data_IF_466991835947
#
_entry.id   IF_466991835947
#
_cell.length_a   1.000
_cell.length_b   1.000
_cell.length_c   1.000
_cell.angle_alpha   90.00
_cell.angle_beta   90.00
_cell.angle_gamma   90.00
#
_symmetry.space_group_name_H-M   'P 1'
#
loop_
_entity.id
_entity.type
_entity.pdbx_description
1 polymer ?
#
# COMPACT_ATOMS: atom_id res chain seq x y z
N UNK A 1 5.59 -19.16 44.91
CA UNK A 1 5.58 -20.48 43.86
C UNK A 1 4.35 -20.78 43.30
N UNK A 2 4.02 -20.43 41.93
CA UNK A 2 4.24 -21.37 41.11
C UNK A 2 3.66 -22.40 40.93
N UNK A 3 2.98 -22.54 39.75
CA UNK A 3 2.73 -22.71 38.44
C UNK A 3 1.32 -22.20 37.96
N UNK A 4 0.61 -21.47 36.87
CA UNK A 4 0.40 -21.70 35.47
C UNK A 4 0.10 -22.97 35.10
N UNK A 5 -1.34 -22.43 34.01
CA UNK A 5 -2.15 -23.25 33.16
C UNK A 5 -2.23 -22.42 32.11
N UNK A 6 -1.80 -22.25 31.31
CA UNK A 6 -2.47 -21.78 29.90
C UNK A 6 -3.33 -22.21 29.09
N UNK A 7 -4.32 -21.71 28.53
CA UNK A 7 -5.38 -21.67 27.72
C UNK A 7 -4.58 -21.26 26.29
N UNK A 8 -4.28 -21.85 25.71
CA UNK A 8 -4.09 -21.71 24.03
C UNK A 8 -5.11 -20.70 23.20
N UNK A 9 -4.71 -19.58 22.96
CA UNK A 9 -6.02 -18.56 22.28
C UNK A 9 -5.97 -19.17 20.99
N UNK A 10 -6.70 -19.27 20.16
CA UNK A 10 -6.43 -19.53 18.45
C UNK A 10 -6.90 -18.08 17.99
N UNK A 11 -5.55 -18.45 17.64
CA UNK A 11 -5.04 -17.06 16.85
C UNK A 11 -6.26 -16.87 15.81
N UNK A 12 -6.63 -15.85 15.85
CA UNK A 12 -7.86 -15.14 14.93
C UNK A 12 -7.32 -14.24 14.18
N UNK A 13 -6.71 -13.44 12.67
CA UNK A 13 -6.23 -12.78 11.80
C UNK A 13 -6.82 -11.32 12.59
N UNK A 14 -6.44 -9.92 12.26
CA UNK A 14 -7.20 -9.06 12.99
C UNK A 14 -8.22 -8.23 11.82
N UNK A 15 -7.84 -9.10 10.22
CA UNK A 15 -8.61 -9.08 9.35
C UNK A 15 -10.16 -9.68 9.24
N UNK A 16 -10.55 -10.23 10.55
CA UNK A 16 -12.08 -10.70 10.80
C UNK A 16 -13.38 -9.85 11.40
N UNK A 17 -13.13 -8.66 11.44
CA UNK A 17 -13.79 -7.87 12.27
C UNK A 17 -14.41 -7.23 11.40
N UNK A 18 -14.32 -6.80 10.60
CA UNK A 18 -15.44 -5.84 9.26
C UNK A 18 -16.38 -6.76 9.37
N UNK A 19 -16.70 -8.30 9.49
CA UNK A 19 -18.03 -8.61 9.45
C UNK A 19 -19.06 -8.49 10.40
N UNK A 20 -18.86 -7.71 11.37
CA UNK A 20 -19.53 -7.64 12.54
C UNK A 20 -20.55 -6.17 12.72
N UNK A 21 -20.52 -5.24 11.63
CA UNK A 21 -21.06 -4.13 11.76
C UNK A 21 -22.09 -4.04 10.87
N UNK A 22 -22.63 -5.41 9.76
CA UNK A 22 -23.80 -4.84 8.74
C UNK A 22 -24.62 -6.43 8.97
N UNK A 23 -25.40 -6.41 10.17
CA UNK A 23 -26.80 -6.70 10.44
C UNK A 23 -27.32 -6.12 11.66
N UNK A 24 -28.07 -5.15 11.33
CA UNK A 24 -29.10 -4.35 12.70
C UNK A 24 -29.88 -5.46 13.07
N UNK A 25 -30.23 -5.77 14.09
CA UNK A 25 -31.26 -6.44 14.88
C UNK A 25 -30.98 -6.38 16.48
N UNK A 26 -32.09 -5.73 16.71
CA UNK A 26 -32.24 -5.11 17.79
C UNK A 26 -32.27 -6.86 18.84
N UNK A 27 -32.36 -6.30 20.06
CA UNK A 27 -32.27 -8.08 21.14
C UNK A 27 -33.71 -8.43 21.37
N UNK A 28 -34.23 -8.91 21.71
CA UNK A 28 -33.46 -10.08 23.20
C UNK A 28 -34.05 -11.82 23.57
N UNK A 29 -33.38 -12.04 24.45
CA UNK A 29 -33.51 -13.28 24.94
C UNK A 29 -33.38 -14.57 24.86
N UNK A 30 -32.86 -15.38 25.33
CA UNK A 30 -32.05 -16.72 26.38
C UNK A 30 -32.84 -17.63 25.41
N UNK A 31 -32.41 -18.67 24.88
CA UNK A 31 -32.71 -20.18 25.63
C UNK A 31 -31.62 -20.95 25.37
N UNK A 32 -31.01 -22.15 25.51
CA UNK A 32 -30.66 -23.57 25.43
C UNK A 32 -30.56 -24.17 23.90
N UNK A 33 -29.89 -24.95 23.42
CA UNK A 33 -29.49 -26.71 23.73
C UNK A 33 -28.55 -27.15 22.77
N UNK A 34 -27.46 -27.69 23.64
CA UNK A 34 -27.04 -28.98 23.52
C UNK A 34 -26.13 -29.70 22.13
N UNK A 35 -24.93 -29.54 22.07
CA UNK A 35 -24.13 -30.96 21.42
C UNK A 35 -23.78 -31.05 20.15
N UNK A 36 -22.85 -31.18 19.87
CA UNK A 36 -22.36 -32.14 19.03
C UNK A 36 -20.74 -32.85 18.93
N UNK A 37 -20.46 -33.92 19.21
CA UNK A 37 -19.17 -34.68 19.08
C UNK A 37 -18.75 -34.97 18.00
N UNK A 38 -17.50 -34.38 17.50
CA UNK A 38 -16.61 -34.49 16.51
C UNK A 38 -15.16 -35.32 17.38
N UNK A 39 -14.98 -36.44 16.33
CA UNK A 39 -14.24 -37.44 16.30
C UNK A 39 -12.34 -36.67 16.09
N UNK A 40 -11.82 -36.99 16.85
CA UNK A 40 -10.29 -37.36 16.51
C UNK A 40 -9.57 -38.27 15.40
N UNK A 41 -9.12 -37.60 14.02
CA UNK A 41 -8.41 -38.65 13.46
C UNK A 41 -7.37 -38.46 13.24
N UNK A 42 -5.88 -39.06 13.59
CA UNK A 42 -4.59 -39.23 13.92
C UNK A 42 -4.02 -39.46 12.20
N UNK A 43 -2.84 -38.29 11.89
CA UNK A 43 -2.33 -38.88 10.72
C UNK A 43 -0.53 -38.70 11.39
N UNK A 44 0.10 -40.34 10.75
CA UNK A 44 1.07 -40.07 11.55
C UNK A 44 2.60 -39.80 10.45
N UNK A 45 3.31 -39.22 10.39
CA UNK A 45 4.26 -38.77 9.73
C UNK A 45 5.34 -40.13 9.43
N UNK A 46 5.70 -40.21 7.86
CA UNK A 46 6.50 -41.14 7.43
C UNK A 46 7.64 -40.47 6.46
N UNK A 47 9.15 -40.25 7.15
CA UNK A 47 10.52 -39.48 6.38
C UNK A 47 10.81 -40.94 6.06
N UNK A 48 11.32 -40.32 4.94
CA UNK A 48 12.05 -41.46 3.83
C UNK A 48 13.61 -40.54 3.26
N UNK A 49 14.41 -40.68 3.94
CA UNK A 49 15.82 -40.12 3.14
C UNK A 49 15.91 -41.17 2.19
N UNK A 50 16.94 -40.80 1.15
CA UNK A 50 17.59 -41.96 0.28
C UNK A 50 18.57 -40.76 -0.16
N UNK A 51 20.07 -40.95 -0.61
CA UNK A 51 21.33 -40.67 -0.54
C UNK A 51 21.50 -40.67 -2.62
N UNK A 52 22.29 -39.80 -2.58
CA UNK A 52 23.13 -40.10 -3.84
C UNK A 52 23.46 -40.80 -4.84
N UNK A 53 23.74 -40.58 -6.29
CA UNK A 53 24.25 -40.99 -6.79
C UNK A 53 24.99 -39.82 -7.81
N UNK A 54 26.49 -39.63 -8.22
CA UNK A 54 27.39 -38.92 -8.96
C UNK A 54 27.36 -40.06 -10.47
N UNK A 55 27.50 -38.78 -11.43
CA UNK A 55 28.29 -39.07 -12.25
C UNK A 55 28.51 -38.34 -13.32
N UNK A 56 29.87 -37.96 -13.42
CA UNK A 56 30.48 -36.44 -13.73
C UNK A 56 30.30 -36.89 -15.40
N UNK A 57 30.71 -35.81 -16.38
CA UNK A 57 31.17 -35.86 -17.44
C UNK A 57 31.85 -34.14 -17.73
N UNK A 58 33.07 -34.16 -17.97
CA UNK A 58 33.58 -33.10 -18.43
C UNK A 58 33.58 -32.85 -19.97
N UNK A 59 33.39 -31.66 -20.61
CA UNK A 59 33.55 -31.11 -21.70
C UNK A 59 33.96 -29.52 -21.76
N UNK A 60 35.68 -29.63 -21.95
CA UNK A 60 36.04 -28.90 -23.09
C UNK A 60 35.76 -27.14 -22.71
N UNK A 61 36.57 -26.15 -22.14
CA UNK A 61 36.60 -25.01 -22.22
C UNK A 61 37.54 -24.86 -23.31
N UNK A 62 36.81 -23.67 -24.42
CA UNK A 62 37.41 -23.38 -25.54
C UNK A 62 37.99 -21.86 -25.20
N UNK A 63 39.93 -21.79 -25.51
CA UNK A 63 40.26 -20.51 -25.03
C UNK A 63 40.19 -19.84 -26.97
N UNK A 64 39.87 -18.56 -26.81
CA UNK A 64 39.82 -17.45 -27.97
C UNK A 64 41.22 -16.99 -27.38
N UNK A 65 42.30 -17.04 -28.37
CA UNK A 65 43.89 -16.70 -28.70
C UNK A 65 43.20 -14.94 -29.10
N UNK A 66 43.79 -14.35 -27.99
CA UNK A 66 43.92 -12.91 -29.01
C UNK A 66 45.53 -12.88 -29.29
N UNK A 67 46.00 -12.69 -30.42
CA UNK A 67 47.48 -12.04 -31.18
C UNK A 67 48.13 -10.86 -31.21
N UNK A 68 49.02 -10.48 -30.39
CA UNK A 68 49.87 -9.15 -30.38
C UNK A 68 50.54 -8.81 -31.53
N UNK A 69 50.47 -7.34 -31.75
CA UNK A 69 52.09 -6.83 -32.91
C UNK A 69 51.65 -5.30 -32.59
N UNK A 70 52.45 -4.12 -31.90
CA UNK A 70 54.01 -4.18 -32.07
C UNK A 70 53.57 -2.77 -32.75
N UNK A 71 53.99 -1.25 -32.87
CA UNK A 71 55.24 -0.50 -31.79
C UNK A 71 54.83 0.44 -32.31
N UNK A 72 55.40 2.19 -31.03
CA UNK A 72 56.20 2.79 -31.14
C UNK A 72 55.82 3.85 -32.53
N UNK A 73 56.33 5.11 -32.24
CA UNK A 73 56.78 5.98 -31.10
C UNK A 73 56.76 7.40 -31.33
N UNK A 74 56.93 8.43 -30.52
CA UNK A 74 57.40 10.18 -30.42
C UNK A 74 57.67 10.97 -31.54
N UNK A 75 57.09 11.71 -31.13
CA UNK A 75 57.49 12.98 -31.50
C UNK A 75 56.77 14.48 -31.15
N UNK A 76 57.77 15.11 -29.39
CA UNK A 76 57.95 16.27 -29.05
C UNK A 76 58.21 17.32 -30.37
N UNK A 77 56.99 18.36 -30.38
CA UNK A 77 57.28 19.21 -30.46
C UNK A 77 56.68 20.94 -29.75
N UNK A 78 57.33 21.44 -29.17
CA UNK A 78 56.99 22.18 -28.90
C UNK A 78 56.74 23.44 -29.58
N UNK A 79 55.48 24.52 -29.45
CA UNK A 79 55.36 26.06 -29.75
C UNK A 79 54.67 26.82 -29.00
N UNK A 80 54.95 27.47 -28.70
CA UNK A 80 54.87 29.04 -27.79
C UNK A 80 53.92 29.75 -28.72
N UNK A 81 52.65 30.05 -28.12
CA UNK A 81 51.48 31.28 -28.30
C UNK A 81 51.21 31.87 -26.63
N UNK A 82 51.75 32.80 -26.80
CA UNK A 82 50.79 33.59 -25.95
C UNK A 82 49.80 34.14 -26.87
N UNK A 83 48.27 34.24 -25.69
CA UNK A 83 47.20 35.08 -26.32
C UNK A 83 46.48 35.06 -24.94
N UNK A 84 46.51 36.45 -24.55
CA UNK A 84 45.89 36.73 -23.18
C UNK A 84 44.75 35.93 -22.92
N UNK A 85 44.57 35.43 -21.66
CA UNK A 85 43.04 35.16 -21.07
C UNK A 85 42.35 36.15 -20.72
N UNK A 86 41.30 36.13 -21.26
CA UNK A 86 39.75 36.80 -20.90
C UNK A 86 40.00 36.32 -18.96
N UNK A 87 39.67 37.98 -18.27
CA UNK A 87 39.06 37.46 -16.95
C UNK A 87 37.69 36.96 -16.70
N UNK A 88 37.74 36.04 -16.27
CA UNK A 88 36.41 35.04 -16.03
C UNK A 88 35.33 36.30 -14.64
N UNK A 89 34.53 36.80 -15.43
CA UNK A 89 33.44 37.65 -14.72
C UNK A 89 32.80 36.72 -13.88
N UNK A 90 33.16 36.68 -12.20
CA UNK A 90 32.33 36.31 -11.40
C UNK A 90 31.11 36.58 -11.15
N UNK A 91 30.00 35.78 -12.42
CA UNK A 91 28.39 36.14 -12.36
C UNK A 91 27.85 34.89 -11.10
N UNK A 92 27.93 35.47 -9.86
CA UNK A 92 26.95 35.27 -8.68
C UNK A 92 25.18 34.72 -9.53
N UNK A 93 25.13 32.97 -9.84
CA UNK A 93 24.39 32.65 -10.04
C UNK A 93 23.03 32.73 -9.02
N UNK A 94 22.08 33.88 -8.64
CA UNK A 94 20.91 34.18 -8.13
C UNK A 94 20.51 32.56 -8.23
N UNK A 95 20.16 31.95 -6.65
CA UNK A 95 19.31 30.87 -6.34
C UNK A 95 17.73 30.99 -7.28
N UNK A 96 17.66 30.36 -8.56
CA UNK A 96 15.75 30.12 -8.88
C UNK A 96 15.60 30.16 -8.06
N UNK A 97 14.26 31.29 -7.89
CA UNK A 97 13.21 30.96 -6.92
C UNK A 97 12.32 29.89 -6.91
N UNK A 98 12.80 28.65 -5.48
CA UNK A 98 11.61 27.86 -5.34
C UNK A 98 10.56 27.99 -6.51
N UNK A 99 10.04 27.50 -6.85
CA UNK A 99 8.38 27.91 -7.36
C UNK A 99 7.59 27.60 -6.29
N UNK A 100 6.92 28.65 -6.11
CA UNK A 100 5.99 28.78 -5.18
C UNK A 100 4.84 27.89 -5.68
N UNK A 101 4.48 27.07 -4.71
CA UNK A 101 3.79 26.49 -4.34
C UNK A 101 2.28 26.93 -4.90
N UNK A 102 1.67 25.78 -5.90
CA UNK A 102 0.38 26.49 -6.81
C UNK A 102 -0.56 25.02 -6.42
N UNK A 103 -1.41 25.43 -5.02
CA UNK A 103 -2.73 25.06 -4.57
C UNK A 103 -3.48 23.95 -5.79
N UNK A 104 -3.65 22.85 -5.23
CA UNK A 104 -3.75 22.14 -6.84
C UNK A 104 -3.08 22.05 -8.08
N UNK A 105 -2.12 21.26 -7.36
CA UNK A 105 -1.41 20.36 -8.82
C UNK A 105 -1.49 18.93 -8.07
N UNK A 106 -1.00 18.54 -9.32
CA UNK A 106 -0.86 16.92 -9.27
C UNK A 106 0.25 16.45 -8.39
N UNK A 107 -0.14 15.71 -7.36
CA UNK A 107 1.30 15.36 -7.15
C UNK A 107 2.03 14.28 -7.95
N UNK A 108 3.27 14.83 -7.69
CA UNK A 108 4.25 14.10 -8.43
C UNK A 108 5.71 13.40 -7.42
N UNK A 109 6.45 13.02 -7.69
CA UNK A 109 7.65 12.62 -7.37
C UNK A 109 8.83 13.29 -7.72
N UNK A 110 10.02 13.51 -6.47
CA UNK A 110 10.99 14.58 -7.17
C UNK A 110 12.53 13.81 -6.39
N UNK A 111 13.08 12.63 -7.18
CA UNK A 111 13.74 11.79 -6.09
C UNK A 111 13.37 10.88 -5.94
N UNK A 112 13.56 10.88 -3.98
CA UNK A 112 13.18 9.95 -2.82
C UNK A 112 12.17 10.31 -2.55
N UNK A 113 11.51 11.60 -3.14
CA UNK A 113 10.52 12.36 -2.11
C UNK A 113 9.36 12.64 -3.08
N UNK A 114 8.19 12.69 -2.13
CA UNK A 114 7.05 13.09 -3.04
C UNK A 114 6.85 14.23 -2.50
N UNK A 115 6.20 15.42 -3.90
CA UNK A 115 5.59 16.53 -3.88
C UNK A 115 4.49 17.08 -4.08
N UNK A 116 3.88 17.36 -2.50
CA UNK A 116 2.07 17.91 -3.03
C UNK A 116 2.13 19.45 -3.07
N UNK A 117 1.31 20.03 -3.75
CA UNK A 117 0.65 21.22 -4.19
C UNK A 117 2.40 21.96 -3.63
N UNK A 118 3.54 21.25 -4.90
CA UNK A 118 4.43 22.26 -4.95
C UNK A 118 5.45 21.88 -3.55
N UNK A 119 5.35 21.26 -2.59
CA UNK A 119 6.07 21.35 -1.69
C UNK A 119 6.81 19.54 -1.78
N UNK A 120 7.90 20.03 -1.72
CA UNK A 120 8.57 18.57 -1.72
C UNK A 120 9.07 18.25 -0.09
N UNK A 121 8.76 16.94 0.31
CA UNK A 121 9.32 16.49 1.64
C UNK A 121 8.27 15.20 2.01
N UNK A 122 8.56 15.21 3.54
CA UNK A 122 7.74 14.07 3.92
C UNK A 122 6.85 14.18 3.89
N UNK A 123 5.53 13.91 4.35
CA UNK A 123 3.75 13.55 4.76
C UNK A 123 3.09 12.64 5.12
N UNK A 124 2.61 13.03 6.71
CA UNK A 124 1.62 12.22 7.04
C UNK A 124 0.46 12.19 6.41
N UNK A 125 -0.67 11.06 6.84
CA UNK A 125 -1.71 10.82 6.37
C UNK A 125 -2.50 9.63 7.30
N UNK A 126 -3.16 9.07 6.72
CA UNK A 126 -4.20 8.31 7.58
C UNK A 126 -4.87 7.09 6.47
N UNK A 127 -6.03 6.22 7.12
CA UNK A 127 -6.35 4.97 6.18
C UNK A 127 -8.09 5.35 6.97
N UNK A 128 -8.64 5.52 5.72
CA UNK A 128 -10.58 5.69 6.43
C UNK A 128 -10.93 4.98 5.44
N UNK A 129 -11.12 3.39 5.62
CA UNK A 129 -11.67 2.53 4.55
C UNK A 129 -13.18 2.75 4.25
N UNK A 130 -13.92 3.14 5.08
CA UNK A 130 -15.16 3.51 5.81
C UNK A 130 -15.84 4.98 5.03
N UNK A 131 -15.17 5.50 4.43
CA UNK A 131 -15.65 7.02 4.33
C UNK A 131 -16.24 7.50 2.64
N UNK A 132 -16.08 6.27 1.68
CA UNK A 132 -16.82 6.36 0.69
C UNK A 132 -17.44 5.83 0.72
N UNK A 133 -18.15 5.29 1.93
CA UNK A 133 -19.51 4.44 1.96
C UNK A 133 -20.54 5.36 2.88
N UNK A 134 -20.07 6.25 3.22
CA UNK A 134 -20.85 6.73 4.44
C UNK A 134 -22.30 7.91 2.87
N UNK A 135 -23.07 7.87 3.65
CA UNK A 135 -24.01 8.57 2.99
C UNK A 135 -24.70 10.43 3.53
N UNK A 136 -24.09 10.66 4.41
CA UNK A 136 -24.13 11.81 4.98
C UNK A 136 -22.54 12.78 4.91
N UNK A 137 -23.14 13.82 3.61
CA UNK A 137 -21.92 14.57 3.31
C UNK A 137 -21.53 15.28 4.27
N UNK A 138 -21.97 15.33 5.36
CA UNK A 138 -21.74 16.27 6.37
C UNK A 138 -20.85 15.58 7.76
N UNK A 139 -21.01 14.64 7.48
CA UNK A 139 -20.15 13.67 8.11
C UNK A 139 -18.70 13.54 7.09
N UNK A 140 -18.83 13.34 6.27
CA UNK A 140 -17.31 13.27 4.95
C UNK A 140 -16.55 14.89 5.31
N UNK A 141 -17.39 15.71 5.08
CA UNK A 141 -17.12 17.18 5.46
C UNK A 141 -16.49 17.17 7.01
N UNK A 142 -17.15 16.69 8.32
CA UNK A 142 -16.17 16.74 9.20
C UNK A 142 -15.21 16.19 9.28
N UNK A 143 -14.93 14.65 8.80
CA UNK A 143 -13.73 14.04 8.60
C UNK A 143 -12.56 14.87 8.36
N UNK A 144 -12.92 15.96 6.70
CA UNK A 144 -12.16 16.15 5.46
C UNK A 144 -11.34 17.46 6.76
N UNK A 145 -12.30 18.29 7.33
CA UNK A 145 -12.39 19.34 8.25
C UNK A 145 -11.27 19.17 9.53
N UNK A 146 -10.87 17.73 10.27
CA UNK A 146 -10.43 17.45 11.54
C UNK A 146 -9.08 16.79 10.68
N UNK A 147 -9.07 16.19 9.21
CA UNK A 147 -7.89 15.76 9.12
C UNK A 147 -7.15 16.73 8.61
N UNK A 148 -7.82 18.12 7.75
CA UNK A 148 -6.93 19.41 7.84
C UNK A 148 -6.17 19.72 8.39
N UNK A 149 -7.15 20.24 9.63
CA UNK A 149 -6.75 21.07 11.28
C UNK A 149 -5.78 20.03 11.71
N UNK A 150 -5.37 18.91 11.70
CA UNK A 150 -4.16 17.99 11.83
C UNK A 150 -3.39 18.33 11.70
N UNK A 151 -3.48 18.77 9.96
CA UNK A 151 -2.27 18.90 9.24
C UNK A 151 -1.85 17.57 8.39
N UNK A 152 -2.49 16.47 8.16
CA UNK A 152 -2.46 15.15 7.80
C UNK A 152 -2.87 15.74 6.38
N UNK A 153 -2.00 15.09 5.13
CA UNK A 153 -2.18 15.43 3.78
C UNK A 153 -2.54 14.55 2.91
N UNK A 154 -2.70 13.33 3.32
CA UNK A 154 -2.63 12.08 2.38
C UNK A 154 -4.22 11.55 3.41
N UNK A 155 -5.01 10.74 2.47
CA UNK A 155 -6.02 9.70 3.57
C UNK A 155 -5.81 8.61 2.27
N UNK A 156 -5.94 7.63 2.66
CA UNK A 156 -5.89 6.40 2.05
C UNK A 156 -7.36 5.63 2.00
N UNK A 157 -8.57 5.62 0.94
CA UNK A 157 -10.01 5.49 0.63
C UNK A 157 -10.22 4.17 -0.18
N UNK A 158 -11.38 3.02 0.32
CA UNK A 158 -11.49 2.47 -0.48
C UNK A 158 -12.42 2.77 -1.41
N UNK A 159 -11.68 2.24 -2.73
CA UNK A 159 -12.44 2.62 -4.37
C UNK A 159 -13.32 1.47 -4.75
N UNK A 160 -13.08 0.66 -4.07
CA UNK A 160 -14.09 -0.29 -3.96
C UNK A 160 -15.19 -0.92 -3.11
N UNK A 161 -16.36 -1.67 -3.63
CA UNK A 161 -17.39 -2.06 -2.41
C UNK A 161 -17.74 -3.08 -3.74
N UNK A 162 -17.51 -4.43 -3.65
CA UNK A 162 -17.53 -5.30 -4.43
C UNK A 162 -18.97 -6.25 -3.78
N UNK A 163 -20.15 -6.94 -4.65
CA UNK A 163 -21.48 -7.54 -4.44
C UNK A 163 -21.60 -8.22 -5.10
N UNK A 164 -22.11 -10.15 -4.61
CA UNK A 164 -22.05 -10.74 -5.99
C UNK A 164 -23.76 -10.70 -5.84
N UNK A 165 -24.98 -9.58 -5.08
CA UNK A 165 -26.20 -9.20 -5.03
C UNK A 165 -26.35 -7.69 -4.81
N UNK A 166 -27.23 -6.86 -5.57
CA UNK A 166 -27.70 -6.01 -5.18
C UNK A 166 -28.37 -5.40 -3.82
N UNK A 167 -27.52 -5.05 -2.69
CA UNK A 167 -28.19 -4.57 -1.34
C UNK A 167 -29.62 -4.21 -1.55
N UNK A 168 -31.05 -4.73 -1.17
CA UNK A 168 -32.28 -4.06 -0.85
C UNK A 168 -32.52 -3.15 0.22
N UNK A 169 -31.58 -2.71 1.27
CA UNK A 169 -31.65 -1.86 2.58
C UNK A 169 -30.92 -0.61 1.72
N UNK A 170 -30.87 -0.02 0.63
CA UNK A 170 -30.38 0.60 -0.02
C UNK A 170 -28.93 0.89 0.23
N UNK A 171 -28.24 0.42 1.23
CA UNK A 171 -26.82 -0.11 1.18
C UNK A 171 -25.97 0.51 -0.40
N UNK A 172 -24.65 1.37 0.74
CA UNK A 172 -23.67 1.65 -1.10
C UNK A 172 -23.19 0.07 -1.34
N UNK A 173 -22.92 0.46 -2.37
CA UNK A 173 -22.49 -0.90 -3.18
C UNK A 173 -21.61 0.34 -4.12
N UNK A 174 -20.39 -0.33 -5.33
CA UNK A 174 -20.17 0.21 -6.69
C UNK A 174 -20.08 -0.49 -7.24
N UNK A 175 -19.89 -1.86 -7.39
CA UNK A 175 -20.07 -2.86 -8.00
C UNK A 175 -20.66 -4.08 -8.27
N UNK A 176 -21.20 -4.64 -8.80
CA UNK A 176 -22.26 -5.79 -8.87
C UNK A 176 -21.77 -6.86 -9.82
N UNK A 177 -20.88 -7.64 -9.40
CA UNK A 177 -20.63 -9.15 -10.11
C UNK A 177 -21.16 -9.96 -9.72
N UNK A 178 -22.44 -10.73 -10.53
CA UNK A 178 -22.94 -12.07 -10.62
C UNK A 178 -23.14 -12.29 -12.42
N UNK A 179 -23.39 -13.76 -11.71
CA UNK A 179 -23.37 -14.81 -13.24
C UNK A 179 -22.42 -14.09 -14.29
N UNK A 180 -21.22 -14.64 -14.03
CA UNK A 180 -20.23 -14.10 -15.33
C UNK A 180 -20.46 -12.48 -15.96
N UNK A 181 -21.07 -11.97 -14.79
CA UNK A 181 -21.21 -10.20 -15.18
C UNK A 181 -20.56 -9.41 -14.74
N UNK A 182 -20.75 -8.27 -14.74
CA UNK A 182 -20.01 -7.10 -14.26
C UNK A 182 -20.94 -5.68 -14.12
N UNK A 183 -21.52 -5.80 -13.47
CA UNK A 183 -22.02 -3.49 -13.33
C UNK A 183 -21.20 -2.76 -12.57
N UNK A 184 -20.96 -1.43 -12.63
CA UNK A 184 -20.88 -0.63 -11.77
C UNK A 184 -22.09 0.23 -11.56
N UNK A 185 -22.10 0.83 -10.46
CA UNK A 185 -23.53 1.49 -9.82
C UNK A 185 -22.57 2.94 -10.10
N UNK A 186 -23.07 3.47 -11.02
CA UNK A 186 -23.01 5.33 -10.88
C UNK A 186 -24.33 5.92 -10.12
N UNK A 187 -25.10 4.92 -9.54
CA UNK A 187 -26.00 6.41 -8.64
C UNK A 187 -25.53 6.61 -7.50
N UNK A 188 -26.59 7.10 -7.13
CA UNK A 188 -26.65 7.82 -5.51
C UNK A 188 -26.04 7.06 -4.37
N UNK A 189 -26.32 5.25 -4.74
CA UNK A 189 -26.08 4.53 -3.70
C UNK A 189 -25.01 3.71 -4.45
N UNK A 190 -24.06 4.38 -5.50
CA UNK A 190 -22.78 3.83 -5.76
C UNK A 190 -21.50 4.63 -5.77
N UNK A 191 -20.99 4.95 -7.19
CA UNK A 191 -19.94 5.64 -6.72
C UNK A 191 -20.12 7.26 -6.31
N UNK A 192 -21.40 8.05 -6.89
CA UNK A 192 -21.49 9.14 -6.37
C UNK A 192 -21.22 9.33 -4.75
N UNK A 193 -20.93 8.04 -4.14
CA UNK A 193 -20.60 8.35 -2.59
C UNK A 193 -19.22 8.70 -2.68
N UNK A 194 -18.24 8.29 -3.42
CA UNK A 194 -16.85 8.42 -4.06
C UNK A 194 -16.69 9.65 -4.65
N UNK A 195 -17.53 10.15 -5.48
CA UNK A 195 -17.53 11.88 -5.74
C UNK A 195 -17.45 12.57 -4.72
N UNK A 196 -18.16 12.55 -3.65
CA UNK A 196 -18.36 13.66 -2.41
C UNK A 196 -16.99 13.05 -1.90
N UNK A 197 -16.36 12.71 -1.30
CA UNK A 197 -15.10 12.22 -0.88
C UNK A 197 -14.08 12.86 -1.91
N UNK A 198 -14.07 13.17 -3.26
CA UNK A 198 -12.94 13.53 -3.73
C UNK A 198 -13.25 14.73 -3.77
N UNK A 199 -14.48 15.55 -4.10
CA UNK A 199 -15.02 16.83 -4.04
C UNK A 199 -14.49 17.59 -2.89
N UNK A 200 -14.91 16.44 -1.19
CA UNK A 200 -14.66 17.41 -0.06
C UNK A 200 -12.86 17.36 -0.28
N UNK A 201 -12.14 15.88 -0.31
CA UNK A 201 -10.90 16.12 -0.31
C UNK A 201 -10.31 17.28 -1.56
N UNK A 202 -10.31 17.82 -2.64
CA UNK A 202 -10.12 19.05 -2.90
C UNK A 202 -10.44 19.95 -2.67
N UNK A 203 -11.91 20.63 -1.64
CA UNK A 203 -12.09 21.50 -0.77
C UNK A 203 -11.10 21.98 0.32
N UNK A 204 -10.83 20.51 0.89
CA UNK A 204 -10.07 20.42 1.98
C UNK A 204 -8.43 20.22 1.46
N UNK A 205 -7.89 20.36 0.28
CA UNK A 205 -6.67 20.30 0.24
C UNK A 205 -5.79 19.09 0.83
N UNK A 206 -7.17 17.74 0.39
CA UNK A 206 -6.58 16.47 1.17
C UNK A 206 -6.06 15.47 -0.22
N UNK A 207 -4.99 14.51 -0.17
CA UNK A 207 -4.63 14.07 -1.35
C UNK A 207 -5.26 12.76 -1.11
N UNK A 208 -5.71 11.97 -2.31
CA UNK A 208 -6.80 10.31 -1.96
C UNK A 208 -5.44 9.49 -2.32
N UNK A 209 -4.95 8.29 -1.88
CA UNK A 209 -4.88 6.98 -2.10
C UNK A 209 -5.88 6.18 -2.72
N UNK A 210 -6.13 5.54 -3.92
CA UNK A 210 -7.65 5.01 -4.20
C UNK A 210 -7.72 3.94 -4.79
N UNK A 211 -7.87 2.77 -4.12
CA UNK A 211 -7.49 1.34 -4.38
C UNK A 211 -8.64 0.79 -5.20
N UNK A 212 -8.77 -0.13 -6.05
CA UNK A 212 -9.55 -0.83 -6.87
C UNK A 212 -10.33 -1.79 -6.73
N UNK A 213 -9.21 -3.25 -6.25
CA UNK A 213 -9.96 -3.90 -5.50
C UNK A 213 -9.25 -4.74 -4.35
N UNK A 214 -10.21 -5.78 -2.88
CA UNK A 214 -9.41 -5.75 -1.94
C UNK A 214 -8.91 -7.40 -2.36
N UNK A 215 -7.40 -8.11 -2.07
CA UNK A 215 -7.32 -9.14 -1.49
C UNK A 215 -8.41 -9.92 -0.43
N UNK A 216 -8.80 -9.45 0.30
CA UNK A 216 -9.63 -9.62 1.89
C UNK A 216 -10.71 -9.87 1.41
N UNK A 217 -11.90 -10.62 1.54
CA UNK A 217 -13.33 -10.86 1.44
C UNK A 217 -14.45 -9.44 2.02
N UNK A 218 -13.96 -8.51 2.67
CA UNK A 218 -14.27 -7.50 3.33
C UNK A 218 -14.71 -6.21 2.28
N UNK A 219 -16.20 -6.05 2.37
CA UNK A 219 -16.34 -5.21 0.63
C UNK A 219 -16.24 -6.57 -0.60
N UNK A 220 -16.39 -7.65 -0.71
CA UNK A 220 -16.55 -8.53 -1.57
C UNK A 220 -15.20 -9.23 -1.81
N UNK A 221 -14.52 -8.05 -2.81
CA UNK A 221 -13.08 -7.99 -2.96
C UNK A 221 -12.75 -9.28 -3.64
N UNK A 222 -11.62 -9.84 -4.12
CA UNK A 222 -11.64 -11.06 -5.15
C UNK A 222 -12.32 -11.85 -4.88
N UNK A 223 -13.11 -12.33 -3.71
CA UNK A 223 -13.67 -13.74 -3.35
C UNK A 223 -14.62 -12.98 -4.39
N UNK A 224 -15.50 -11.79 -4.40
CA UNK A 224 -16.82 -11.51 -5.45
C UNK A 224 -15.86 -11.92 -6.64
N UNK A 225 -15.36 -11.45 -7.57
CA UNK A 225 -14.58 -11.70 -8.48
C UNK A 225 -15.08 -13.47 -8.59
N UNK A 226 -14.15 -14.13 -8.21
CA UNK A 226 -14.33 -15.44 -8.06
C UNK A 226 -15.91 -16.29 -7.62
N UNK A 227 -16.69 -16.00 -7.10
CA UNK A 227 -18.08 -16.70 -7.20
C UNK A 227 -18.54 -15.91 -8.32
N UNK A 228 -18.21 -14.42 -9.00
CA UNK A 228 -19.27 -14.50 -10.48
C UNK A 228 -18.63 -15.36 -11.59
N UNK A 229 -17.32 -15.48 -11.08
CA UNK A 229 -16.81 -16.12 -12.83
C UNK A 229 -16.04 -17.52 -12.35
N UNK A 230 -16.22 -17.83 -11.38
CA UNK A 230 -15.02 -19.17 -10.86
C UNK A 230 -13.90 -19.31 -11.37
N UNK A 231 -13.19 -20.22 -10.64
CA UNK A 231 -11.74 -20.34 -9.98
C UNK A 231 -11.06 -20.14 -8.25
N UNK A 232 -9.95 -19.75 -8.34
CA UNK A 232 -9.63 -19.61 -7.01
C UNK A 232 -9.30 -17.75 -6.88
N UNK A 233 -8.56 -17.57 -5.68
CA UNK A 233 -8.59 -15.95 -5.77
C UNK A 233 -6.68 -15.76 -6.60
N UNK A 234 -5.61 -17.11 -6.92
CA UNK A 234 -4.75 -17.00 -7.58
C UNK A 234 -4.92 -16.94 -8.66
N UNK A 235 -6.21 -17.36 -9.23
CA UNK A 235 -6.67 -17.06 -10.57
C UNK A 235 -7.46 -15.99 -10.94
N UNK A 236 -7.66 -15.06 -10.19
CA UNK A 236 -8.13 -13.70 -10.04
C UNK A 236 -6.80 -13.12 -11.30
N UNK A 237 -5.68 -13.04 -11.00
CA UNK A 237 -4.41 -12.52 -11.65
C UNK A 237 -4.23 -12.66 -13.25
N UNK A 238 -4.71 -13.96 -13.23
CA UNK A 238 -4.36 -14.48 -14.99
C UNK A 238 -5.80 -14.56 -15.82
N UNK A 239 -6.83 -15.17 -14.90
CA UNK A 239 -8.16 -15.29 -15.29
C UNK A 239 -9.01 -13.82 -16.43
N UNK A 240 -8.74 -14.49 -17.88
CA UNK A 240 -9.06 -13.16 -18.55
C UNK A 240 -10.40 -12.52 -18.38
N UNK A 241 -11.41 -13.21 -18.27
CA UNK A 241 -13.05 -12.77 -17.60
C UNK A 241 -13.18 -11.68 -16.39
N UNK A 242 -12.33 -12.24 -15.28
CA UNK A 242 -11.83 -11.18 -14.37
C UNK A 242 -11.03 -10.45 -14.47
N UNK A 243 -10.09 -10.14 -14.68
CA UNK A 243 -9.14 -9.34 -15.16
C UNK A 243 -10.19 -7.96 -15.78
N UNK A 244 -10.74 -8.96 -17.06
CA UNK A 244 -11.84 -7.80 -18.24
C UNK A 244 -12.77 -7.05 -17.47
N UNK A 245 -13.13 -7.24 -16.00
CA UNK A 245 -14.16 -7.15 -15.03
C UNK A 245 -13.81 -5.71 -14.40
N UNK A 246 -12.72 -6.48 -14.00
CA UNK A 246 -11.62 -5.49 -13.30
C UNK A 246 -10.97 -4.30 -13.63
N UNK A 247 -10.53 -4.54 -14.68
CA UNK A 247 -10.08 -3.34 -15.97
C UNK A 247 -11.39 -2.47 -16.26
N UNK A 248 -12.62 -2.75 -16.33
CA UNK A 248 -13.69 -2.12 -17.15
C UNK A 248 -13.82 -1.10 -15.68
N UNK A 249 -13.86 -1.54 -14.43
CA UNK A 249 -13.95 -0.99 -13.06
C UNK A 249 -12.99 -0.47 -12.98
N UNK A 250 -11.42 -0.16 -12.88
CA UNK A 250 -10.98 0.65 -13.19
C UNK A 250 -11.02 1.98 -14.07
N UNK A 251 -11.50 1.39 -15.51
CA UNK A 251 -11.30 2.74 -16.15
C UNK A 251 -12.60 3.56 -15.35
N UNK A 252 -13.86 2.89 -15.17
CA UNK A 252 -15.17 3.44 -14.82
C UNK A 252 -14.67 4.59 -13.36
N UNK A 253 -14.08 3.96 -12.42
CA UNK A 253 -13.12 5.05 -11.45
C UNK A 253 -12.55 6.31 -11.90
N UNK A 254 -11.50 5.84 -12.94
CA UNK A 254 -10.50 6.64 -13.19
C UNK A 254 -11.10 7.70 -13.97
N UNK A 255 -12.07 7.19 -14.69
CA UNK A 255 -12.89 8.30 -15.76
C UNK A 255 -13.41 9.70 -15.20
N UNK A 256 -13.92 9.15 -13.77
CA UNK A 256 -14.61 10.42 -12.90
C UNK A 256 -13.50 11.29 -12.69
N UNK A 257 -12.03 11.47 -12.49
CA UNK A 257 -11.46 11.39 -11.49
C UNK A 257 -10.36 12.03 -11.76
N UNK A 258 -9.49 11.67 -13.27
CA UNK A 258 -8.45 11.61 -13.77
C UNK A 258 -7.72 13.56 -14.21
N UNK A 259 -9.17 14.22 -14.13
CA UNK A 259 -8.75 15.52 -13.95
C UNK A 259 -8.71 16.08 -12.73
N UNK A 260 -9.30 15.75 -11.38
CA UNK A 260 -9.07 15.90 -10.12
C UNK A 260 -7.68 16.07 -9.28
N UNK A 261 -6.90 17.39 -9.19
CA UNK A 261 -5.57 17.22 -8.49
C UNK A 261 -5.86 16.73 -7.04
N UNK A 262 -6.66 16.42 -6.29
CA UNK A 262 -6.91 15.43 -5.00
C UNK A 262 -6.53 14.10 -5.04
N UNK A 263 -6.49 13.58 -6.33
CA UNK A 263 -5.94 12.10 -6.60
C UNK A 263 -4.20 12.23 -6.35
N UNK A 264 -3.81 11.81 -4.89
CA UNK A 264 -2.29 10.96 -5.25
C UNK A 264 -1.81 10.25 -5.34
N UNK A 265 -2.61 9.19 -5.67
CA UNK A 265 -1.80 7.57 -6.66
C UNK A 265 -3.61 6.91 -6.72
N UNK A 266 -3.53 6.35 -7.55
CA UNK A 266 -4.30 4.49 -7.93
C UNK A 266 -3.37 3.64 -7.56
N UNK A 267 -3.87 2.87 -6.81
CA UNK A 267 -3.71 1.47 -6.00
C UNK A 267 -4.31 0.47 -6.74
N UNK A 268 -3.43 -0.34 -7.27
CA UNK A 268 -3.81 -1.70 -7.87
C UNK A 268 -4.71 -2.11 -6.74
N UNK A 269 -4.61 -2.51 -5.83
CA UNK A 269 -4.97 -3.27 -4.59
C UNK A 269 -4.96 -3.15 -3.02
N UNK A 270 -6.14 -2.98 -2.56
CA UNK A 270 -5.32 -3.50 -1.33
C UNK A 270 -4.60 -4.52 -0.53
N UNK A 271 -3.84 -4.89 -0.46
CA UNK A 271 -3.02 -6.39 0.19
C UNK A 271 -2.94 -7.33 -0.55
N UNK A 272 -2.43 -7.55 -2.29
CA UNK A 272 -2.67 -8.17 -3.03
C UNK A 272 -1.87 -9.49 -2.76
N UNK A 273 -1.89 -10.81 -2.29
CA UNK A 273 -1.31 -11.96 -2.40
C UNK A 273 -1.65 -12.71 -3.41
N UNK A 274 -0.51 -13.64 -3.64
CA UNK A 274 -1.13 -15.02 -4.57
C UNK A 274 0.25 -15.78 -3.30
N UNK A 275 -0.56 -16.47 -2.63
CA UNK A 275 -0.76 -17.68 -1.52
C UNK A 275 0.63 -18.77 -2.25
N UNK A 276 1.50 -18.80 -2.24
CA UNK A 276 2.20 -20.02 -2.87
C UNK A 276 2.62 -20.16 -4.40
N UNK A 277 2.18 -18.81 -4.92
CA UNK A 277 2.52 -18.53 -6.53
C UNK A 277 4.00 -18.59 -6.68
N UNK A 278 4.45 -18.85 -7.65
CA UNK A 278 5.45 -17.77 -8.32
C UNK A 278 5.42 -16.67 -8.20
N UNK A 279 6.51 -16.15 -7.81
CA UNK A 279 6.74 -14.12 -7.83
C UNK A 279 6.02 -14.08 -9.05
N UNK A 280 6.45 -14.34 -10.20
CA UNK A 280 6.30 -13.86 -11.76
C UNK A 280 4.83 -13.65 -11.86
N UNK A 281 3.84 -14.41 -11.45
CA UNK A 281 2.43 -14.34 -11.35
C UNK A 281 2.05 -12.75 -10.90
N UNK A 282 2.05 -12.32 -9.60
CA UNK A 282 1.76 -10.79 -9.07
C UNK A 282 2.90 -10.20 -9.96
N UNK A 283 4.02 -9.75 -10.67
CA UNK A 283 5.22 -9.14 -10.72
C UNK A 283 4.27 -8.89 -12.60
N UNK A 284 3.64 -9.92 -13.20
CA UNK A 284 3.04 -9.46 -14.40
C UNK A 284 1.94 -9.09 -14.71
N UNK A 285 0.93 -9.26 -13.55
CA UNK A 285 -0.12 -8.71 -12.99
C UNK A 285 -0.06 -7.14 -12.40
N UNK A 286 0.74 -7.04 -12.06
CA UNK A 286 1.27 -5.26 -11.47
C UNK A 286 1.82 -4.63 -12.48
N UNK A 287 2.38 -5.28 -13.59
CA UNK A 287 2.94 -4.98 -14.94
C UNK A 287 2.03 -4.50 -15.83
N UNK A 288 1.02 -5.41 -15.91
CA UNK A 288 0.27 -5.45 -16.95
C UNK A 288 -1.10 -4.44 -16.42
N UNK A 289 -1.39 -4.34 -15.54
CA UNK A 289 -2.20 -3.73 -14.71
C UNK A 289 -2.19 -1.64 -14.61
N UNK A 290 -1.09 -1.82 -14.10
CA UNK A 290 0.11 -0.17 -13.92
C UNK A 290 0.22 0.45 -15.44
N UNK A 291 0.51 -0.63 -15.92
CA UNK A 291 0.45 0.36 -17.84
C UNK A 291 -1.10 0.47 -18.18
N UNK A 292 -2.25 -0.46 -18.09
CA UNK A 292 -3.32 -0.07 -18.56
C UNK A 292 -3.58 1.23 -17.30
N UNK A 293 -3.50 1.61 -16.44
CA UNK A 293 -3.61 2.85 -15.71
C UNK A 293 -2.97 3.93 -16.46
N UNK A 294 -1.90 3.96 -16.35
CA UNK A 294 -1.22 5.12 -17.11
C UNK A 294 -1.71 5.32 -18.82
N UNK A 295 -2.13 4.65 -19.22
CA UNK A 295 -2.54 4.62 -20.24
C UNK A 295 -4.09 5.45 -20.44
N UNK A 296 -4.74 5.00 -19.42
CA UNK A 296 -6.14 5.90 -18.91
C UNK A 296 -5.28 7.71 -18.19
N UNK A 297 -4.99 7.60 -17.36
CA UNK A 297 -4.41 8.77 -16.84
C UNK A 297 -2.75 8.61 -16.63
N UNK A 298 -2.22 9.67 -17.59
CA UNK A 298 -0.93 9.79 -17.24
C UNK A 298 -0.36 10.97 -16.40
N UNK A 299 -1.56 11.31 -15.68
CA UNK A 299 -1.18 12.66 -14.72
C UNK A 299 -0.52 12.65 -13.42
N UNK A 300 -1.45 11.01 -12.63
CA UNK A 300 -0.97 11.03 -11.41
C UNK A 300 -0.42 9.24 -11.23
N UNK A 301 -0.06 9.20 -10.00
CA UNK A 301 0.87 8.08 -9.10
C UNK A 301 -0.02 7.29 -9.63
N UNK A 302 0.91 5.97 -9.41
CA UNK A 302 0.69 4.63 -9.42
C UNK A 302 1.34 3.97 -8.61
N UNK A 303 0.46 3.36 -7.47
CA UNK A 303 1.57 2.30 -6.48
C UNK A 303 0.16 0.72 -6.35
N UNK A 304 1.57 -0.21 -5.98
CA UNK A 304 0.68 -1.62 -5.50
C UNK A 304 -0.15 -1.70 -4.57
N UNK A 305 0.14 -1.35 -3.68
CA UNK A 305 -0.63 -1.45 -2.09
C UNK A 305 -0.59 -2.53 -1.79
N UNK A 306 0.85 -3.15 -1.55
CA UNK A 306 1.03 -4.56 -1.60
C UNK A 306 2.00 -4.24 -0.11
N UNK A 307 1.83 -5.06 1.04
CA UNK A 307 2.21 -5.18 2.45
C UNK A 307 3.93 -5.36 2.36
N UNK A 308 4.52 -5.42 1.20
CA UNK A 308 6.08 -5.40 1.41
C UNK A 308 6.56 -6.61 1.05
N UNK A 309 5.68 -7.90 1.42
CA UNK A 309 6.78 -9.02 1.41
C UNK A 309 7.66 -9.39 0.82
N UNK A 310 8.07 -10.24 0.73
CA UNK A 310 9.53 -11.03 -0.18
C UNK A 310 10.31 -10.06 -0.32
N UNK A 311 11.34 -9.56 0.24
CA UNK A 311 12.78 -8.77 0.34
C UNK A 311 14.03 -9.51 1.14
N UNK A 312 14.98 -9.65 0.17
CA UNK A 312 16.41 -9.82 -0.02
C UNK A 312 16.87 -8.94 1.63
N UNK A 313 16.66 -7.33 1.46
CA UNK A 313 17.41 -6.31 1.99
C UNK A 313 16.63 -6.67 3.57
N UNK A 314 17.96 -6.93 4.30
CA UNK A 314 18.00 -6.92 5.47
C UNK A 314 17.12 -7.72 6.25
N UNK A 315 17.04 -8.56 5.04
CA UNK A 315 16.06 -10.06 6.31
C UNK A 315 16.59 -10.80 7.05
N UNK A 316 16.20 -10.62 7.94
CA UNK A 316 16.11 -12.15 9.49
C UNK A 316 16.11 -13.46 9.09
N UNK A 317 15.17 -13.84 7.99
CA UNK A 317 14.56 -14.89 7.39
C UNK A 317 13.19 -15.08 8.12
N UNK A 318 12.59 -14.02 9.00
CA UNK A 318 11.17 -13.81 9.49
C UNK A 318 10.02 -13.88 7.91
N UNK A 319 9.16 -14.97 8.08
CA UNK A 319 7.58 -14.91 7.46
C UNK A 319 7.83 -13.82 6.46
N UNK A 320 7.78 -12.48 6.98
CA UNK A 320 7.28 -11.11 5.97
C UNK A 320 8.34 -10.88 4.89
N UNK A 321 9.64 -11.24 5.55
CA UNK A 321 10.55 -11.60 4.46
C UNK A 321 10.78 -12.46 3.18
N UNK A 322 10.00 -13.15 3.61
CA UNK A 322 10.05 -14.50 2.81
C UNK A 322 8.58 -14.19 1.31
N UNK A 323 9.13 -14.75 0.01
CA UNK A 323 8.40 -15.28 -0.78
C UNK A 323 6.85 -15.78 -1.09
N UNK A 324 6.15 -16.49 0.20
CA UNK A 324 5.49 -17.20 0.02
C UNK A 324 4.44 -16.61 -0.35
N UNK A 325 3.99 -15.34 0.04
CA UNK A 325 2.72 -14.80 -0.21
C UNK A 325 2.69 -14.10 -1.54
N UNK A 326 3.67 -14.56 -2.66
CA UNK A 326 3.80 -14.36 -4.18
C UNK A 326 4.59 -13.23 -4.63
N UNK A 327 4.90 -12.35 -3.69
CA UNK A 327 5.65 -10.88 -3.78
C UNK A 327 7.09 -11.36 -3.99
N UNK A 328 7.80 -10.30 -4.44
CA UNK A 328 8.91 -9.70 -4.22
C UNK A 328 9.09 -8.22 -4.28
N UNK A 329 9.04 -7.31 -3.60
CA UNK A 329 9.27 -6.13 -3.31
C UNK A 329 9.88 -5.88 -4.26
N UNK A 330 11.25 -6.06 -4.08
CA UNK A 330 12.52 -5.11 -5.19
C UNK A 330 12.06 -5.64 -6.14
N UNK A 331 11.94 -6.42 -7.18
CA UNK A 331 11.21 -6.51 -8.41
C UNK A 331 9.93 -6.01 -8.49
N UNK A 332 9.01 -6.10 -7.71
CA UNK A 332 7.55 -5.54 -8.57
C UNK A 332 7.94 -3.40 -7.85
N UNK A 333 8.57 -3.21 -6.98
CA UNK A 333 9.64 -1.89 -7.53
C UNK A 333 9.93 -1.48 -8.47
N UNK A 334 10.90 -2.83 -8.80
CA UNK A 334 11.55 -2.01 -10.26
C UNK A 334 10.59 -1.85 -11.83
N UNK A 335 8.63 -1.94 -11.53
CA UNK A 335 8.29 -1.82 -12.89
C UNK A 335 8.30 0.13 -13.33
N UNK A 336 8.85 -0.08 -14.42
CA UNK A 336 8.58 1.60 -14.83
C UNK A 336 7.48 2.23 -14.33
N UNK A 337 6.22 1.36 -14.38
CA UNK A 337 4.54 2.28 -14.54
C UNK A 337 3.91 2.52 -12.69
N UNK A 338 5.15 2.02 -12.10
CA UNK A 338 5.22 2.04 -10.39
C UNK A 338 5.71 3.50 -10.21
N UNK A 339 5.30 4.19 -9.55
CA UNK A 339 6.12 5.25 -9.33
C UNK A 339 6.68 5.47 -7.15
N UNK A 340 6.23 4.70 -6.59
CA UNK A 340 6.73 4.14 -5.54
C UNK A 340 6.42 2.51 -4.74
N UNK A 341 7.10 2.38 -3.84
CA UNK A 341 6.57 1.18 -2.90
C UNK A 341 5.89 1.70 -2.05
N UNK A 342 4.80 0.80 -1.84
CA UNK A 342 4.49 0.60 -0.45
C UNK A 342 4.57 -0.46 0.56
N UNK A 343 4.46 -0.46 2.07
CA UNK A 343 4.55 -1.83 2.50
C UNK A 343 3.95 -1.36 3.90
N UNK A 344 3.21 -2.37 4.59
CA UNK A 344 2.41 -2.60 5.82
C UNK A 344 3.36 -2.75 7.10
N UNK A 345 2.93 -2.71 8.04
CA UNK A 345 3.16 -3.30 9.36
C UNK A 345 2.35 -4.07 10.18
N UNK A 346 1.58 -5.24 10.57
CA UNK A 346 1.23 -5.39 11.89
C UNK A 346 1.88 -7.03 12.61
N UNK A 347 2.83 -6.91 13.35
CA UNK A 347 3.47 -7.69 14.54
C UNK A 347 2.81 -8.92 14.61
N UNK A 348 1.88 -8.08 15.39
CA UNK A 348 0.79 -9.15 16.12
C UNK A 348 0.58 -10.61 14.92
N UNK A 349 -0.18 -9.89 13.91
CA UNK A 349 -0.47 -10.96 12.90
C UNK A 349 0.74 -11.72 12.09
N UNK A 350 1.56 -11.11 12.17
CA UNK A 350 2.73 -11.91 11.37
C UNK A 350 3.48 -12.83 12.19
N UNK A 351 3.19 -12.74 13.76
CA UNK A 351 4.21 -13.27 14.76
C UNK A 351 5.65 -12.68 14.48
N UNK A 352 5.66 -11.59 14.63
CA UNK A 352 7.20 -10.98 14.90
C UNK A 352 6.92 -9.80 15.68
N UNK A 353 8.05 -9.64 16.76
CA UNK A 353 8.29 -8.23 18.44
C UNK A 353 7.59 -7.12 17.40
N UNK A 354 7.49 -5.79 18.58
CA UNK A 354 6.96 -4.84 17.50
C UNK A 354 8.02 -4.14 17.77
N UNK A 355 9.23 -4.65 18.71
CA UNK A 355 10.70 -3.47 18.29
C UNK A 355 10.83 -3.70 16.42
N UNK A 356 11.17 -5.43 16.04
CA UNK A 356 11.03 -6.24 14.49
C UNK A 356 10.77 -4.59 13.59
N UNK A 357 9.29 -3.91 13.77
CA UNK A 357 9.05 -3.09 12.90
C UNK A 357 9.98 -2.00 12.31
N UNK A 358 11.02 -1.08 13.56
CA UNK A 358 12.08 -0.59 13.29
C UNK A 358 12.98 -1.28 11.75
N UNK A 359 13.34 -2.34 11.69
CA UNK A 359 13.97 -2.92 11.24
C UNK A 359 13.59 -3.37 9.83
N UNK A 360 11.82 -3.76 9.76
CA UNK A 360 11.03 -3.50 8.44
C UNK A 360 11.11 -2.31 7.43
N UNK A 361 10.89 -1.50 8.61
CA UNK A 361 10.51 0.12 8.22
C UNK A 361 12.09 0.40 7.17
N UNK A 362 12.96 0.48 7.97
CA UNK A 362 14.67 0.44 7.27
C UNK A 362 15.11 -0.73 5.79
N UNK A 363 14.51 -1.54 5.78
CA UNK A 363 14.76 -2.09 4.85
C UNK A 363 14.00 -2.31 3.69
N UNK A 364 13.08 -1.43 4.12
CA UNK A 364 11.69 -1.31 2.50
C UNK A 364 12.52 0.70 2.77
N UNK A 365 12.99 1.34 3.40
CA UNK A 365 13.65 2.54 2.96
C UNK A 365 15.11 2.38 1.86
N UNK A 366 15.59 1.26 2.41
CA UNK A 366 17.08 1.27 1.73
C UNK A 366 16.36 0.41 0.51
N UNK A 367 15.31 -0.60 0.01
CA UNK A 367 15.05 -0.56 -1.64
C UNK A 367 14.50 0.21 -2.18
N UNK A 368 13.96 1.51 -1.51
CA UNK A 368 13.06 2.21 -2.44
C UNK A 368 14.27 3.04 -2.59
N UNK A 369 15.74 3.16 -1.95
CA UNK A 369 16.57 4.16 -2.35
C UNK A 369 17.38 3.48 -3.27
N UNK A 370 17.26 2.52 -3.24
CA UNK A 370 18.24 1.30 -4.40
C UNK A 370 17.57 1.50 -5.63
N UNK A 371 16.23 1.37 -5.28
CA UNK A 371 15.62 1.58 -7.10
C UNK A 371 15.02 3.19 -7.31
N UNK A 372 15.38 3.86 -6.63
CA UNK A 372 15.70 5.32 -7.06
C UNK A 372 13.90 5.79 -7.03
N UNK A 373 13.18 5.56 -6.02
CA UNK A 373 12.11 5.90 -5.91
C UNK A 373 11.49 5.86 -4.71
N UNK A 374 9.91 6.91 -4.09
CA UNK A 374 9.94 6.97 -2.97
C UNK A 374 9.22 5.73 -2.11
N UNK A 375 9.52 5.38 -1.15
CA UNK A 375 8.29 4.49 -0.21
C UNK A 375 7.38 4.97 0.98
N UNK A 376 6.26 4.60 0.76
CA UNK A 376 5.02 5.12 1.40
C UNK A 376 4.79 3.64 2.59
N UNK A 377 5.13 4.25 4.16
CA UNK A 377 4.41 3.35 4.59
C UNK A 377 2.99 3.39 5.67
N UNK A 378 2.49 1.90 4.36
CA UNK A 378 1.42 2.98 3.76
C UNK A 378 -0.25 2.15 4.69
N UNK A 379 0.18 0.99 5.51
CA UNK A 379 -0.21 1.33 6.97
C UNK A 379 0.21 0.08 7.74
N UNK A 380 -0.04 0.63 9.10
CA UNK A 380 0.60 0.51 10.31
C UNK A 380 -0.78 0.34 11.69
N UNK A 381 -0.14 -0.25 13.17
CA UNK A 381 -0.98 -0.62 13.50
C UNK A 381 -0.85 -2.17 14.90
N UNK A 382 -0.90 -1.37 16.25
CA UNK A 382 -1.36 -2.25 17.40
C UNK A 382 -2.95 -1.82 17.60
N UNK A 383 -3.11 -3.01 18.41
CA UNK A 383 -4.73 -2.98 19.38
C UNK A 383 -4.62 -2.66 20.84
N UNK A 384 -3.00 -2.20 21.11
CA UNK A 384 -2.88 -1.75 22.75
C UNK A 384 -1.60 -0.97 22.46
N UNK A 385 -1.26 -0.19 24.19
CA UNK A 385 -0.25 0.85 24.45
C UNK A 385 0.14 1.46 22.60
N UNK A 386 -0.53 1.94 22.01
CA UNK A 386 -0.76 2.44 20.83
C UNK A 386 0.93 3.64 20.60
N UNK A 387 0.69 4.52 21.30
CA UNK A 387 1.63 5.61 21.49
C UNK A 387 2.64 5.27 21.57
N UNK A 388 3.23 4.01 22.95
CA UNK A 388 4.34 3.31 23.38
C UNK A 388 4.92 3.07 21.90
N UNK A 389 4.36 1.73 21.28
CA UNK A 389 5.14 1.04 20.06
C UNK A 389 4.92 1.89 18.91
N UNK A 390 4.24 2.82 18.84
CA UNK A 390 4.15 2.78 17.16
C UNK A 390 4.88 4.13 16.91
N UNK A 391 4.59 5.24 17.93
CA UNK A 391 5.89 6.36 17.97
C UNK A 391 7.60 6.24 17.91
N UNK A 392 8.00 5.03 17.71
CA UNK A 392 9.20 4.34 17.87
C UNK A 392 9.07 4.17 15.61
N UNK A 393 8.17 3.52 15.40
CA UNK A 393 8.08 3.29 14.16
C UNK A 393 7.81 4.70 12.98
N UNK A 394 6.98 5.77 13.86
CA UNK A 394 6.94 6.94 13.20
C UNK A 394 8.50 7.85 13.40
N UNK A 395 8.99 7.79 14.02
CA UNK A 395 10.80 8.15 14.19
C UNK A 395 11.32 7.54 13.38
N UNK A 396 11.40 6.32 13.73
CA UNK A 396 12.43 5.39 12.36
C UNK A 396 12.13 5.93 10.50
N UNK A 397 10.53 6.08 10.45
CA UNK A 397 10.08 6.11 9.04
C UNK A 397 10.74 7.72 8.59
N UNK A 398 10.30 8.14 9.75
CA UNK A 398 10.72 9.58 9.60
C UNK A 398 12.27 9.84 9.14
N UNK A 399 13.17 9.01 9.96
CA UNK A 399 14.39 9.31 9.49
C UNK A 399 14.98 8.19 8.79
N UNK A 400 14.66 7.59 8.06
CA UNK A 400 15.06 6.43 7.24
C UNK A 400 14.59 7.48 5.58
N UNK A 401 16.29 7.16 4.95
CA UNK A 401 16.19 7.74 3.58
C UNK A 401 14.76 6.96 2.57
N UNK A 402 14.46 7.90 1.89
CA UNK A 402 13.42 7.27 0.89
C UNK A 402 12.28 6.99 1.69
N UNK A 403 11.57 7.07 2.64
CA UNK A 403 10.31 6.80 3.41
C UNK A 403 9.80 8.34 3.44
N UNK A 404 8.85 8.34 2.04
CA UNK A 404 8.59 9.67 2.11
C UNK A 404 7.45 10.07 2.31
N UNK A 405 6.52 9.14 3.17
CA UNK A 405 5.39 9.68 4.16
C UNK A 405 5.10 7.90 4.78
N UNK A 406 4.34 8.20 6.17
CA UNK A 406 3.50 7.20 6.32
C UNK A 406 2.52 7.13 6.61
N UNK A 407 1.11 6.39 7.30
CA UNK A 407 -0.16 6.30 7.16
C UNK A 407 -0.29 5.35 8.24
N UNK A 408 -0.92 5.62 9.26
CA UNK A 408 -1.32 4.51 9.98
C UNK A 408 -2.83 4.69 9.62
N UNK A 409 -2.76 2.92 10.27
CA UNK A 409 -4.16 2.17 9.96
C UNK A 409 -4.60 2.49 11.98
N UNK A 410 -5.61 2.98 12.09
CA UNK A 410 -6.83 3.99 11.27
C UNK A 410 -7.51 5.10 11.83
N UNK A 411 -7.79 6.05 11.11
CA UNK A 411 -8.65 7.50 11.26
C UNK A 411 -9.57 6.80 12.09
N UNK A 412 -10.19 7.39 13.22
CA UNK A 412 -11.13 7.76 13.68
C UNK A 412 -11.88 8.86 14.34
N UNK A 413 -13.66 8.94 14.15
CA UNK A 413 -13.93 9.81 14.09
C UNK A 413 -15.33 9.90 15.27
N UNK A 414 -16.34 10.87 15.70
CA UNK A 414 -17.24 11.28 16.20
C UNK A 414 -18.29 11.82 14.71
N UNK A 415 -18.97 10.95 14.38
CA UNK A 415 -19.95 10.79 13.22
C UNK A 415 -21.58 11.10 13.70
N UNK A 416 -21.87 11.70 12.70
CA UNK A 416 -23.84 12.19 13.38
C UNK A 416 -24.71 10.81 13.83
N UNK A 417 -23.64 9.06 13.14
CA UNK A 417 -24.51 7.88 13.17
C UNK A 417 -24.08 7.77 14.86
N UNK A 418 -22.93 8.03 15.37
CA UNK A 418 -21.95 7.48 16.43
C UNK A 418 -20.60 7.90 16.05
N UNK A 419 -19.96 6.71 16.62
CA UNK A 419 -18.18 6.65 16.33
C UNK A 419 -18.14 5.91 15.10
N UNK A 420 -16.79 6.25 14.37
CA UNK A 420 -16.41 5.34 12.65
C UNK A 420 -16.37 4.25 13.20
N UNK A 421 -16.12 2.86 12.57
CA UNK A 421 -15.57 1.96 12.82
C UNK A 421 -14.15 1.95 14.05
N UNK A 422 -14.35 0.94 15.00
CA UNK A 422 -13.07 0.34 15.77
C UNK A 422 -13.02 -1.04 15.90
N UNK A 423 -11.60 -0.87 15.28
CA UNK A 423 -11.08 -2.58 14.99
C UNK A 423 -9.80 -2.46 15.85
N UNK A 424 -9.85 -2.03 17.05
CA UNK A 424 -8.83 -2.00 17.92
C UNK A 424 -7.69 -0.77 17.64
N UNK A 425 -7.46 -0.88 16.16
CA UNK A 425 -5.86 0.17 16.03
C UNK A 425 -6.43 1.77 15.49
N UNK A 426 -7.69 2.01 15.88
CA UNK A 426 -8.60 3.27 15.73
C UNK A 426 -7.57 4.15 16.53
N UNK A 427 -7.72 6.07 15.86
CA UNK A 427 -7.11 7.00 16.08
C UNK A 427 -8.14 7.77 16.46
N UNK A 428 -8.89 8.01 17.01
CA UNK A 428 -9.75 8.64 17.40
C UNK A 428 -9.52 9.78 17.39
N UNK A 429 -10.06 10.93 16.47
CA UNK A 429 -9.87 12.19 16.62
C UNK A 429 -10.18 13.10 18.24
N UNK A 430 -8.92 13.93 18.66
CA UNK A 430 -8.99 14.71 19.81
C UNK A 430 -8.75 13.80 20.84
N UNK A 431 -8.40 12.56 20.87
CA UNK A 431 -7.80 11.39 22.21
C UNK A 431 -6.50 11.64 22.28
N UNK A 432 -6.05 11.42 23.30
CA UNK A 432 -4.15 11.21 23.72
C UNK A 432 -3.57 10.25 23.08
N UNK A 433 -4.06 8.84 22.21
CA UNK A 433 -3.22 8.49 21.06
C UNK A 433 -3.09 9.15 19.84
N UNK A 434 -4.59 10.19 19.58
CA UNK A 434 -4.66 10.88 18.17
C UNK A 434 -2.82 11.93 18.51
N UNK A 435 -3.32 12.71 19.81
CA UNK A 435 -2.30 13.74 19.93
C UNK A 435 -0.93 13.25 20.29
N UNK A 436 -0.48 11.41 20.49
CA UNK A 436 0.69 11.16 20.78
C UNK A 436 1.03 11.00 19.24
N UNK A 437 0.28 10.21 18.48
CA UNK A 437 0.41 9.48 17.07
C UNK A 437 0.14 10.40 15.95
N UNK A 438 -0.45 11.58 16.26
CA UNK A 438 -1.15 12.57 15.21
C UNK A 438 -0.02 13.86 15.09
N UNK A 439 -0.71 14.92 15.89
CA UNK A 439 -0.20 15.94 16.67
C UNK A 439 1.22 16.00 16.75
N UNK A 440 1.50 15.11 17.41
CA UNK A 440 3.14 15.27 18.22
C UNK A 440 3.97 14.62 16.59
N UNK A 441 3.66 13.88 15.78
CA UNK A 441 4.46 13.49 14.35
C UNK A 441 4.25 14.58 13.80
N UNK A 442 2.92 15.38 13.33
CA UNK A 442 2.83 16.44 12.83
C UNK A 442 3.99 17.65 13.24
N UNK A 443 4.26 17.58 14.59
CA UNK A 443 5.31 18.47 14.31
C UNK A 443 6.33 18.44 14.67
N UNK A 444 6.88 17.23 15.08
CA UNK A 444 8.03 16.41 14.84
C UNK A 444 8.65 16.84 12.54
N UNK A 445 7.61 15.84 11.69
CA UNK A 445 7.86 16.32 10.52
C UNK A 445 7.79 17.94 9.94
N UNK A 446 7.37 18.73 10.97
CA UNK A 446 7.40 19.97 10.32
C UNK A 446 8.80 20.55 11.01
N UNK A 447 9.38 20.20 12.17
CA UNK A 447 10.67 20.67 12.59
C UNK A 447 11.74 20.11 11.49
N UNK A 448 11.53 19.29 11.05
CA UNK A 448 12.40 18.96 10.34
C UNK A 448 12.68 19.90 8.83
N UNK A 449 11.36 20.11 8.07
CA UNK A 449 11.38 20.70 6.86
C UNK A 449 12.12 21.93 7.36
#
# INVERSE_FOLDING_TARGET
>A
MELSSGSRAEHRPIHAWAQNVYQGRISPESRFYKNSRILKSELSFRNRQRTANNNGQQVRASTMKLNPSLLTAAGLVSAQLASALPQASSSTVSPSPSPSATPGSFVTTSGLNFVIDGKTGYFAGSNSYWIGFQKNNDDVDLVFSHLQESGLKILRVWGFNDVNQKPTDGSVYYHLLADGTATVNEGEDGLQRLDYVVSSAEKHGIKLIINFVNFWDDYGGINAYVKAFGGSKEDFYTNDAMQAAYRAYIKAVISRYSDSTAIFAWELANEPRCQGCETTVLYNWIESTSQYIKSLDSKHLVCIGDEGFGLDTGSDGSYPYQYSEGSDFAKNLAIPTIDFGTFHLYPSSWGTTNDWGNGWVTSHGAACKEAGKPCLFEEYGVTSDHCAVEKPWQNTALNTTAISGDLYWQYGDQLSGGPSPDDGNTFYYGTDDFKCLVTDHIAAINSRN
#
